data_IF_838889406148
#
_entry.id   IF_838889406148
#
_cell.length_a   1.000
_cell.length_b   1.000
_cell.length_c   1.000
_cell.angle_alpha   90.00
_cell.angle_beta   90.00
_cell.angle_gamma   90.00
#
_symmetry.space_group_name_H-M   'P 1'
#
loop_
_entity.id
_entity.type
_entity.pdbx_description
1 polymer ?
#
# COMPACT_ATOMS: atom_id res chain seq x y z
N UNK A 1 -21.41 0.78 12.20
CA UNK A 1 -21.16 -0.54 11.83
C UNK A 1 -19.63 -0.31 11.11
N UNK A 2 -18.84 -1.01 12.10
CA UNK A 2 -17.67 -0.81 10.98
C UNK A 2 -17.93 -1.48 9.58
N UNK A 3 -17.95 -1.30 8.58
CA UNK A 3 -17.96 -2.08 7.10
C UNK A 3 -16.36 -2.76 7.43
N UNK A 4 -16.20 -4.71 6.96
CA UNK A 4 -14.65 -4.81 7.11
C UNK A 4 -14.09 -4.06 6.68
N UNK A 5 -13.00 -3.55 6.73
CA UNK A 5 -12.10 -2.94 5.78
C UNK A 5 -11.38 -4.07 4.55
N UNK A 6 -11.76 -3.54 3.62
CA UNK A 6 -11.41 -4.43 2.53
C UNK A 6 -9.76 -4.17 2.19
N UNK A 7 -9.10 -4.78 2.45
CA UNK A 7 -7.35 -4.40 2.53
C UNK A 7 -6.65 -5.53 2.04
N UNK A 8 -7.22 -7.01 1.07
CA UNK A 8 -7.34 -8.20 0.81
C UNK A 8 -5.65 -7.83 -0.29
N UNK A 9 -5.19 -6.24 -0.90
CA UNK A 9 -4.81 -6.30 -2.22
C UNK A 9 -3.61 -5.60 -1.66
N UNK A 10 -3.72 -4.73 -0.20
CA UNK A 10 -2.04 -4.06 0.55
C UNK A 10 -2.19 -5.57 0.98
N UNK A 11 -2.96 -6.64 1.14
CA UNK A 11 -2.14 -7.63 1.68
C UNK A 11 -1.27 -8.44 0.83
N UNK A 12 -1.93 -9.07 -0.10
CA UNK A 12 -1.49 -9.40 -1.08
C UNK A 12 0.06 -8.53 -1.91
N UNK A 13 0.21 -7.37 -2.06
CA UNK A 13 0.87 -6.18 -2.17
C UNK A 13 2.23 -6.47 -0.85
N UNK A 14 2.20 -6.42 0.24
CA UNK A 14 3.48 -6.58 1.30
C UNK A 14 3.71 -7.82 1.18
N UNK A 15 2.67 -8.88 0.93
CA UNK A 15 3.00 -10.50 1.15
C UNK A 15 4.20 -10.77 -0.26
N UNK A 16 3.89 -10.02 -1.09
CA UNK A 16 4.60 -10.75 -2.48
C UNK A 16 5.95 -9.60 -2.62
N UNK A 17 5.81 -8.68 -2.40
CA UNK A 17 6.39 -7.22 -3.10
C UNK A 17 7.41 -6.41 -1.88
N UNK A 18 6.51 -6.64 -0.57
CA UNK A 18 6.99 -5.98 0.35
C UNK A 18 8.42 -6.47 1.44
N UNK A 19 9.11 -6.85 0.22
CA UNK A 19 10.77 -7.52 1.08
C UNK A 19 11.42 -6.63 1.82
N UNK A 20 11.78 -7.44 2.98
CA UNK A 20 12.61 -6.51 3.90
C UNK A 20 14.34 -5.90 3.23
N UNK A 21 14.41 -4.60 3.56
CA UNK A 21 15.69 -4.48 3.00
C UNK A 21 15.75 -3.82 1.57
N UNK A 22 14.49 -3.45 0.46
CA UNK A 22 14.18 -3.18 -0.41
C UNK A 22 13.35 -1.48 -0.02
N UNK A 23 13.74 -0.78 -0.52
CA UNK A 23 12.85 0.49 -0.55
C UNK A 23 11.50 0.41 -0.84
N UNK A 24 10.10 0.65 -0.20
CA UNK A 24 9.23 0.78 -0.31
C UNK A 24 8.71 1.41 -1.93
N UNK A 25 9.78 2.65 -2.75
CA UNK A 25 9.58 3.07 -3.78
C UNK A 25 9.82 1.99 -5.19
N UNK A 26 10.78 0.99 -4.90
CA UNK A 26 11.07 0.31 -5.93
C UNK A 26 9.93 -0.90 -6.13
N UNK A 27 9.56 -1.27 -4.72
CA UNK A 27 8.56 -2.37 -4.43
C UNK A 27 7.54 -1.62 -5.42
N UNK A 28 7.26 -0.44 -5.06
CA UNK A 28 5.45 -0.53 -5.87
C UNK A 28 6.09 -0.03 -7.42
N UNK A 29 7.54 0.44 -7.90
CA UNK A 29 7.98 -0.05 -9.36
C UNK A 29 7.71 -0.85 -9.67
N UNK A 30 8.25 -2.08 -9.13
CA UNK A 30 7.88 -4.01 -9.37
C UNK A 30 6.72 -4.03 -9.31
N UNK A 31 6.16 -3.74 -8.51
CA UNK A 31 4.49 -4.14 -8.89
C UNK A 31 3.32 -3.56 -9.95
N UNK A 32 4.13 -2.15 -9.86
CA UNK A 32 3.22 -1.53 -11.15
C UNK A 32 4.28 -2.16 -12.77
N UNK A 33 5.28 -2.63 -13.01
CA UNK A 33 5.85 -3.05 -13.97
C UNK A 33 4.94 -4.73 -14.26
N UNK A 34 5.03 -5.42 -13.44
CA UNK A 34 4.36 -6.53 -13.03
C UNK A 34 3.06 -7.24 -13.20
N UNK A 35 2.49 -6.24 -12.74
CA UNK A 35 0.71 -6.24 -12.75
C UNK A 35 -0.17 -5.80 -13.60
N UNK A 36 -1.32 -6.31 -13.20
CA UNK A 36 -2.26 -5.71 -14.81
C UNK A 36 -2.98 -4.71 -13.86
N UNK A 37 -3.43 -3.76 -14.96
CA UNK A 37 -4.83 -2.70 -14.13
C UNK A 37 -5.67 -3.40 -13.07
N UNK A 38 -5.92 -4.59 -13.23
CA UNK A 38 -6.86 -5.15 -12.53
C UNK A 38 -6.41 -5.29 -11.02
N UNK A 39 -5.30 -5.63 -11.10
CA UNK A 39 -4.94 -5.56 -9.56
C UNK A 39 -4.20 -3.93 -9.25
N UNK A 40 -3.78 -3.27 -9.81
CA UNK A 40 -3.50 -1.89 -9.85
C UNK A 40 -4.39 -1.46 -9.24
N UNK A 41 -5.84 -1.41 -9.83
CA UNK A 41 -6.79 -0.36 -9.60
C UNK A 41 -7.11 -0.91 -8.05
N UNK A 42 -7.37 -2.07 -7.63
CA UNK A 42 -8.17 -2.01 -6.08
C UNK A 42 -7.18 -1.67 -5.20
N UNK A 43 -5.47 -2.06 -5.59
CA UNK A 43 -4.70 -1.65 -4.45
C UNK A 43 -4.65 0.25 -4.37
N UNK A 44 -4.94 0.46 -5.54
CA UNK A 44 -4.63 2.54 -5.50
C UNK A 44 -5.94 2.79 -4.48
N UNK A 45 -7.21 1.87 -4.76
CA UNK A 45 -8.66 2.04 -4.09
C UNK A 45 -8.22 1.80 -2.57
N UNK A 46 -7.54 0.84 -2.05
CA UNK A 46 -7.35 0.44 -0.63
C UNK A 46 -6.36 1.49 0.11
N UNK A 47 -5.31 1.91 -0.61
CA UNK A 47 -4.34 2.72 -0.29
C UNK A 47 -5.25 4.11 -0.26
N UNK A 48 -6.11 4.76 -1.01
CA UNK A 48 -6.41 5.77 -0.87
C UNK A 48 -7.52 5.67 0.61
N UNK A 49 -7.77 4.63 0.83
CA UNK A 49 -8.53 4.50 2.39
C UNK A 49 -7.70 4.43 3.21
N UNK A 50 -6.50 3.73 2.96
CA UNK A 50 -5.59 4.18 4.51
C UNK A 50 -4.96 5.72 4.29
N UNK A 51 -4.90 6.47 3.24
CA UNK A 51 -4.54 7.84 3.38
C UNK A 51 -5.51 8.72 3.71
N UNK A 52 -6.67 7.99 3.90
CA UNK A 52 -7.92 9.06 4.45
C UNK A 52 -7.64 8.83 6.15
N UNK A 53 -7.13 8.20 6.71
CA UNK A 53 -7.28 7.35 8.42
C UNK A 53 -8.68 6.54 8.02
N UNK A 54 -9.17 6.17 7.03
CA UNK A 54 -10.66 5.22 7.08
C UNK A 54 -10.09 3.66 7.47
N UNK A 55 -9.13 3.55 8.36
CA UNK A 55 -8.66 2.05 8.81
C UNK A 55 -8.05 2.13 9.59
N UNK A 56 -8.22 1.17 10.95
CA UNK A 56 -7.90 1.54 11.70
C UNK A 56 -6.41 0.71 11.99
N UNK A 57 -5.26 1.43 12.92
CA UNK A 57 -3.61 1.61 13.24
C UNK A 57 -3.55 -0.38 13.63
N UNK A 58 -4.64 -0.80 14.14
CA UNK A 58 -4.37 -2.04 14.76
C UNK A 58 -4.42 -3.27 13.42
N UNK A 59 -5.37 -2.83 12.31
CA UNK A 59 -5.65 -3.83 11.27
C UNK A 59 -4.57 -3.35 10.65
N UNK A 60 -3.76 -2.31 9.82
CA UNK A 60 -2.74 -1.63 9.54
C UNK A 60 -1.34 -2.48 9.65
N UNK A 61 -1.47 -2.40 11.38
CA UNK A 61 0.05 -2.88 12.10
C UNK A 61 -0.21 -4.29 11.99
N UNK A 62 -1.30 -5.08 11.53
CA UNK A 62 -0.78 -6.72 11.47
C UNK A 62 -0.33 -7.35 9.97
N UNK A 63 -0.68 -6.31 8.94
CA UNK A 63 -0.84 -6.20 7.34
C UNK A 63 0.45 -6.11 6.62
N UNK A 64 0.86 -4.58 7.31
CA UNK A 64 1.74 -3.33 6.67
C UNK A 64 3.08 -3.67 7.34
N UNK A 65 2.68 -4.06 8.78
CA UNK A 65 3.50 -3.74 9.81
C UNK A 65 4.30 -2.52 10.37
N UNK A 66 4.46 -2.77 11.83
CA UNK A 66 4.78 -1.05 12.62
C UNK A 66 5.88 -0.71 11.89
N UNK A 67 7.20 -1.18 11.45
CA UNK A 67 8.68 -0.47 10.91
C UNK A 67 7.93 0.27 9.75
N UNK A 68 7.24 0.07 8.61
CA UNK A 68 6.53 1.22 7.76
C UNK A 68 5.61 2.20 8.44
N UNK A 69 5.18 2.36 9.34
CA UNK A 69 4.76 3.02 10.64
C UNK A 69 5.78 4.20 10.45
N UNK A 70 6.70 3.57 10.98
CA UNK A 70 7.93 4.19 12.19
C UNK A 70 8.52 5.04 11.04
N UNK A 71 8.80 4.06 9.62
CA UNK A 71 9.86 4.81 8.85
C UNK A 71 9.13 6.00 8.03
N UNK A 72 7.84 5.70 8.12
CA UNK A 72 7.03 6.80 7.35
C UNK A 72 6.22 7.79 7.77
N UNK A 73 6.43 8.09 9.54
CA UNK A 73 5.68 8.11 10.52
C UNK A 73 4.40 8.52 10.56
N UNK A 74 3.41 7.82 10.01
CA UNK A 74 2.09 6.96 9.84
C UNK A 74 1.32 6.15 8.96
N UNK A 75 0.85 5.24 8.48
CA UNK A 75 0.10 4.57 7.94
C UNK A 75 -0.39 5.95 6.69
N UNK A 76 -0.92 6.71 6.88
CA UNK A 76 -1.56 7.71 5.99
C UNK A 76 -0.49 8.37 5.53
N UNK A 77 0.73 8.51 5.43
CA UNK A 77 1.89 9.26 5.36
C UNK A 77 2.62 8.15 4.03
N UNK A 78 2.93 6.73 4.90
CA UNK A 78 3.06 6.10 4.22
C UNK A 78 2.16 5.44 2.67
N UNK A 79 0.93 5.44 2.53
CA UNK A 79 0.24 5.14 1.76
C UNK A 79 0.01 6.66 1.04
N UNK A 80 0.37 7.74 0.89
CA UNK A 80 0.31 8.70 0.31
C UNK A 80 1.45 8.78 -0.43
N UNK A 81 2.16 8.23 -0.04
CA UNK A 81 4.11 8.21 -0.54
C UNK A 81 3.59 6.89 -1.63
N UNK A 82 2.96 5.89 -1.64
CA UNK A 82 2.63 4.97 -2.40
C UNK A 82 2.05 5.26 -4.04
N UNK A 83 0.92 5.90 -3.45
CA UNK A 83 0.23 6.76 -4.33
C UNK A 83 1.03 7.37 -5.41
N UNK A 84 1.91 8.27 -4.32
CA UNK A 84 2.64 8.95 -5.47
C UNK A 84 3.83 8.67 -6.21
N UNK A 85 4.18 7.77 -6.20
CA UNK A 85 4.72 6.65 -7.33
C UNK A 85 4.01 5.90 -7.45
N UNK A 86 3.25 5.50 -7.83
CA UNK A 86 2.12 4.99 -8.45
C UNK A 86 1.88 5.88 -9.86
N UNK A 87 1.66 7.09 -9.62
CA UNK A 87 1.22 8.33 -10.15
C UNK A 87 2.19 8.66 -11.17
N UNK A 88 3.50 8.39 -10.85
CA UNK A 88 4.18 9.09 -11.40
C UNK A 88 4.73 7.58 -12.37
N UNK A 89 4.71 6.89 -12.02
CA UNK A 89 4.47 5.94 -13.72
C UNK A 89 3.65 5.57 -14.32
N UNK A 90 3.87 5.64 -15.76
CA UNK A 90 2.70 5.23 -16.79
C UNK A 90 2.58 4.03 -17.05
N UNK A 91 1.80 3.57 -16.93
CA UNK A 91 1.19 2.21 -17.52
C UNK A 91 1.83 2.34 -19.13
N UNK A 92 2.90 1.69 -19.48
CA UNK A 92 2.94 1.68 -20.63
C UNK A 92 2.12 0.70 -21.70
#
# INVERSE_FOLDING_TARGET
>A
MAGAANIEKIKYFIEHYGRSGVEDQRVVEEFFECETAEMVNPLKAQLMQVAQGGIENRILDQIIGKKRQLKHGSYEKWAKLMLLWMSKHKQS
#
